data_IF_587462598523
#
_entry.id   IF_587462598523
#
_cell.length_a   1.000
_cell.length_b   1.000
_cell.length_c   1.000
_cell.angle_alpha   90.00
_cell.angle_beta   90.00
_cell.angle_gamma   90.00
#
_symmetry.space_group_name_H-M   'P 1'
#
loop_
_entity.id
_entity.type
_entity.pdbx_description
1 polymer ?
#
# COMPACT_ATOMS: atom_id res chain seq x y z
N UNK A 1 -12.05 -22.98 -10.04
CA UNK A 1 -13.63 -23.06 -10.19
C UNK A 1 -13.53 -22.57 -10.97
N UNK A 2 -14.32 -22.43 -12.31
CA UNK A 2 -15.26 -21.10 -12.78
C UNK A 2 -15.98 -20.61 -12.04
N UNK A 3 -16.41 -19.72 -11.39
CA UNK A 3 -18.02 -19.50 -11.53
C UNK A 3 -17.92 -18.54 -9.78
N UNK A 4 -16.80 -17.93 -9.36
CA UNK A 4 -16.70 -17.02 -7.97
C UNK A 4 -16.51 -15.82 -8.82
N UNK A 5 -17.71 -14.84 -8.96
CA UNK A 5 -17.62 -13.50 -9.14
C UNK A 5 -16.32 -12.65 -8.81
N UNK A 6 -15.77 -12.03 -8.82
CA UNK A 6 -14.05 -11.56 -8.22
C UNK A 6 -15.10 -10.45 -7.83
N UNK A 7 -14.97 -10.91 -6.01
CA UNK A 7 -15.00 -9.83 -5.11
C UNK A 7 -15.64 -8.40 -5.03
N UNK A 8 -14.09 -7.45 -6.53
CA UNK A 8 -14.26 -6.17 -6.05
C UNK A 8 -14.41 -5.82 -7.65
N UNK A 9 -14.62 -6.61 -9.01
CA UNK A 9 -14.55 -6.55 -9.80
C UNK A 9 -15.17 -5.24 -10.59
N UNK A 10 -16.55 -4.81 -9.94
CA UNK A 10 -17.49 -3.60 -10.35
C UNK A 10 -16.77 -2.54 -9.66
N UNK A 11 -16.02 -2.25 -8.43
CA UNK A 11 -15.47 -0.85 -7.73
C UNK A 11 -14.04 -1.02 -8.67
N UNK A 12 -13.39 -2.39 -9.12
CA UNK A 12 -11.93 -1.86 -10.07
C UNK A 12 -12.10 -1.06 -11.03
N UNK A 13 -13.44 -1.73 -12.17
CA UNK A 13 -13.30 -1.00 -13.42
C UNK A 13 -13.71 0.16 -13.23
N UNK A 14 -14.45 0.92 -12.15
CA UNK A 14 -14.97 2.22 -11.66
C UNK A 14 -14.19 2.92 -11.31
N UNK A 15 -12.92 2.33 -10.69
CA UNK A 15 -11.52 3.02 -10.35
C UNK A 15 -11.01 3.19 -11.33
N UNK A 16 -10.62 2.21 -12.30
CA UNK A 16 -9.68 2.32 -13.52
C UNK A 16 -10.24 2.66 -14.80
N UNK A 17 -11.70 3.04 -14.89
CA UNK A 17 -12.21 3.58 -16.08
C UNK A 17 -12.28 5.31 -15.62
N UNK A 18 -12.30 5.72 -13.89
CA UNK A 18 -12.24 6.83 -13.52
C UNK A 18 -11.13 7.81 -13.80
N UNK A 19 -10.00 6.57 -13.12
CA UNK A 19 -9.00 7.15 -13.51
C UNK A 19 -8.24 7.58 -14.82
N UNK A 20 -8.62 7.00 -16.21
CA UNK A 20 -8.18 6.65 -17.41
C UNK A 20 -8.95 7.82 -17.87
N UNK A 21 -10.42 8.54 -17.33
CA UNK A 21 -10.89 9.51 -17.80
C UNK A 21 -10.06 10.94 -17.58
N UNK A 22 -9.13 11.04 -16.35
CA UNK A 22 -8.98 12.32 -16.05
C UNK A 22 -7.10 12.26 -16.01
N UNK A 23 -6.39 10.89 -15.92
CA UNK A 23 -5.02 10.87 -16.03
C UNK A 23 -3.91 11.18 -17.54
N UNK A 24 -3.06 11.46 -17.44
CA UNK A 24 -1.91 12.13 -18.41
C UNK A 24 -0.94 10.63 -18.22
N UNK A 25 -0.67 10.16 -19.09
CA UNK A 25 0.56 8.70 -19.18
C UNK A 25 1.75 9.89 -19.71
N UNK A 26 3.07 8.93 -18.96
CA UNK A 26 2.93 8.33 -17.90
C UNK A 26 2.64 8.95 -16.36
N UNK A 27 1.54 7.95 -15.40
CA UNK A 27 1.75 8.60 -14.05
C UNK A 27 2.77 8.35 -13.30
N UNK A 28 3.39 9.37 -12.72
CA UNK A 28 4.12 9.55 -11.90
C UNK A 28 3.95 8.27 -10.99
N UNK A 29 3.02 8.79 -9.75
CA UNK A 29 2.85 7.77 -8.91
C UNK A 29 1.22 7.36 -8.76
N UNK A 30 1.97 6.08 -8.31
CA UNK A 30 0.10 5.68 -8.07
C UNK A 30 -0.01 4.77 -6.96
N UNK A 31 -0.89 5.16 -5.84
CA UNK A 31 -1.06 4.20 -4.78
C UNK A 31 -2.34 3.04 -4.53
N UNK A 32 -1.78 2.18 -4.51
CA UNK A 32 -2.42 0.85 -5.03
C UNK A 32 -2.72 0.02 -2.99
N UNK A 33 -4.12 -0.44 -2.98
CA UNK A 33 -4.25 -1.20 -1.51
C UNK A 33 -5.60 -1.36 -1.00
N UNK A 34 -5.76 -0.85 0.48
CA UNK A 34 -6.79 -0.90 0.51
C UNK A 34 -7.62 0.19 1.44
N UNK A 35 -8.77 -0.33 2.66
CA UNK A 35 -9.06 1.06 2.90
C UNK A 35 -7.78 2.57 3.37
N UNK A 36 -6.43 1.90 3.78
CA UNK A 36 -5.85 3.14 4.17
C UNK A 36 -5.86 4.19 3.42
N UNK A 37 -5.44 3.73 2.00
CA UNK A 37 -5.15 4.37 0.86
C UNK A 37 -6.19 4.71 0.61
N UNK A 38 -7.38 4.15 0.10
CA UNK A 38 -8.77 4.82 -0.23
C UNK A 38 -9.10 5.81 0.79
N UNK A 39 -9.05 6.04 2.01
CA UNK A 39 -9.57 7.35 3.02
C UNK A 39 -8.44 7.98 2.74
N UNK A 40 -6.98 8.04 2.14
CA UNK A 40 -6.03 9.00 2.23
C UNK A 40 -6.37 9.97 1.24
N UNK A 41 -7.61 11.10 1.43
CA UNK A 41 -8.35 12.02 -0.02
C UNK A 41 -7.08 12.99 0.38
N UNK A 42 -5.94 13.59 0.88
CA UNK A 42 -5.22 14.82 0.99
C UNK A 42 -4.06 13.74 0.43
N UNK A 43 -3.53 12.77 -0.36
CA UNK A 43 -2.74 11.92 -0.70
C UNK A 43 -1.67 12.98 -1.73
N UNK A 44 -2.67 13.24 -2.28
CA UNK A 44 -1.94 14.19 -3.43
C UNK A 44 -0.99 15.29 -3.31
N UNK A 45 -1.48 16.31 -1.80
CA UNK A 45 -0.98 17.15 -1.56
C UNK A 45 -0.15 16.77 -0.30
N UNK A 46 -0.15 15.65 0.23
CA UNK A 46 0.50 15.30 1.39
C UNK A 46 2.03 14.95 0.67
N UNK A 47 1.86 13.72 -0.57
CA UNK A 47 3.20 13.70 -1.51
C UNK A 47 3.45 14.29 -2.30
N UNK A 48 2.94 15.86 -2.79
CA UNK A 48 3.40 16.61 -3.39
C UNK A 48 3.71 16.16 -4.82
N UNK A 49 2.43 15.68 -5.02
CA UNK A 49 2.40 15.11 -6.73
C UNK A 49 1.09 15.34 -6.97
N UNK A 50 0.34 16.35 -8.13
CA UNK A 50 -0.22 16.95 -8.47
C UNK A 50 -1.38 15.75 -9.05
N UNK A 51 -0.61 14.75 -10.16
CA UNK A 51 -0.75 13.79 -10.87
C UNK A 51 -1.32 12.81 -10.55
N UNK A 52 -0.95 12.29 -8.92
CA UNK A 52 -1.11 11.27 -8.20
C UNK A 52 -2.45 10.41 -8.46
N UNK A 53 -2.09 9.05 -8.82
CA UNK A 53 -3.14 8.31 -8.95
C UNK A 53 -3.16 7.28 -7.74
N UNK A 54 -4.76 7.47 -7.03
CA UNK A 54 -5.30 6.27 -6.09
C UNK A 54 -6.37 5.15 -6.07
N UNK A 55 -5.99 3.99 -6.53
CA UNK A 55 -6.79 2.83 -6.16
C UNK A 55 -6.72 2.28 -5.26
N UNK A 56 -6.68 2.65 -4.21
CA UNK A 56 -7.48 2.21 -2.95
C UNK A 56 -9.06 1.56 -2.77
N UNK A 57 -8.82 0.17 -2.30
CA UNK A 57 -10.16 -0.05 -2.15
C UNK A 57 -10.30 -0.80 -1.01
N UNK A 58 -11.83 -0.37 -0.16
CA UNK A 58 -11.82 -1.04 1.49
C UNK A 58 -12.16 -2.37 1.30
N UNK A 59 -11.02 -2.60 1.89
CA UNK A 59 -11.54 -4.42 2.45
C UNK A 59 -10.44 -5.31 2.21
N UNK A 60 -9.73 -4.71 1.15
CA UNK A 60 -9.25 -5.74 0.15
C UNK A 60 -8.03 -6.30 0.95
N UNK A 61 -7.68 -7.24 0.41
CA UNK A 61 -6.58 -8.18 0.89
C UNK A 61 -5.53 -8.51 0.00
N UNK A 62 -4.53 -9.33 0.40
CA UNK A 62 -2.87 -9.24 -0.57
C UNK A 62 -3.55 -10.03 -2.11
N UNK A 63 -4.04 -11.16 -1.56
CA UNK A 63 -4.24 -12.02 -2.96
C UNK A 63 -5.17 -11.36 -4.09
N UNK A 64 -6.40 -10.05 -3.79
CA UNK A 64 -7.09 -9.50 -4.61
C UNK A 64 -6.47 -8.37 -5.48
N UNK A 65 -5.04 -7.48 -3.92
CA UNK A 65 -4.22 -6.82 -5.32
C UNK A 65 -3.29 -7.56 -6.09
N UNK A 66 -3.13 -9.12 -6.03
CA UNK A 66 -2.20 -9.85 -6.95
C UNK A 66 -3.72 -9.90 -8.69
N UNK A 67 -4.90 -10.41 -8.09
CA UNK A 67 -5.85 -10.77 -9.18
C UNK A 67 -5.62 -9.31 -9.86
N UNK A 68 -5.79 -8.41 -9.62
CA UNK A 68 -6.08 -6.81 -9.94
C UNK A 68 -5.37 -5.99 -10.42
N UNK A 69 -3.79 -6.79 -10.34
CA UNK A 69 -2.35 -6.02 -10.56
C UNK A 69 -2.57 -5.57 -12.04
N UNK A 70 -3.07 -5.90 -13.02
CA UNK A 70 -3.41 -5.58 -14.35
C UNK A 70 -4.08 -4.27 -14.67
N UNK A 71 -5.13 -4.08 -14.20
CA UNK A 71 -6.35 -3.31 -14.25
C UNK A 71 -5.86 -2.19 -13.24
N UNK A 72 -5.40 -2.20 -12.05
CA UNK A 72 -4.72 -1.55 -11.05
C UNK A 72 -3.84 -1.18 -11.10
N UNK A 73 -2.58 -1.24 -11.90
CA UNK A 73 -1.13 -0.86 -11.51
C UNK A 73 -0.56 -1.01 -13.41
N UNK A 74 -0.61 -2.08 -13.71
CA UNK A 74 0.30 -2.24 -15.46
C UNK A 74 -0.48 -1.47 -16.36
N UNK A 75 -1.55 -0.80 -16.53
CA UNK A 75 -2.52 -0.31 -17.17
C UNK A 75 -2.23 0.88 -17.40
N UNK A 76 -1.64 1.24 -16.19
CA UNK A 76 -1.51 2.93 -15.63
C UNK A 76 -0.09 3.45 -16.21
N UNK A 77 1.02 2.16 -16.42
CA UNK A 77 2.85 2.41 -16.40
C UNK A 77 3.30 3.50 -15.64
N UNK A 78 2.87 3.23 -14.22
CA UNK A 78 3.55 4.35 -13.41
C UNK A 78 4.76 4.07 -13.35
N UNK A 79 5.56 5.33 -12.99
CA UNK A 79 7.24 5.68 -12.03
C UNK A 79 7.54 4.73 -11.23
N UNK A 80 6.71 4.94 -10.42
CA UNK A 80 6.57 4.49 -8.61
C UNK A 80 5.00 3.68 -8.48
N UNK A 81 5.04 2.91 -8.21
CA UNK A 81 3.50 2.14 -7.18
C UNK A 81 3.79 1.73 -5.89
N UNK A 82 2.96 2.93 -5.14
CA UNK A 82 3.45 2.76 -3.51
C UNK A 82 1.77 1.85 -3.10
N UNK A 83 2.38 0.85 -2.34
CA UNK A 83 1.25 -0.36 -1.86
C UNK A 83 1.32 -0.56 -0.36
N UNK A 84 0.13 -0.30 0.51
CA UNK A 84 -0.27 -0.98 1.41
C UNK A 84 -1.52 -1.93 1.21
N UNK A 85 -1.14 -3.02 2.01
CA UNK A 85 -2.26 -4.46 2.28
C UNK A 85 -1.44 -5.23 3.40
N UNK A 86 -2.45 -5.80 3.54
CA UNK A 86 -2.34 -6.93 4.70
C UNK A 86 -3.20 -6.89 6.10
N UNK A 87 -3.66 -5.51 6.34
CA UNK A 87 -4.30 -5.51 7.81
C UNK A 87 -5.51 -6.61 7.65
N UNK A 88 -6.43 -6.58 6.17
CA UNK A 88 -7.55 -7.34 6.32
C UNK A 88 -7.21 -8.99 6.18
N UNK A 89 -5.89 -9.46 5.57
CA UNK A 89 -5.34 -10.68 6.02
C UNK A 89 -5.03 -11.07 7.03
N UNK A 90 -4.61 -10.08 8.06
CA UNK A 90 -4.91 -10.64 8.95
C UNK A 90 -6.10 -10.60 10.52
N UNK A 91 -7.33 -10.67 9.93
CA UNK A 91 -8.12 -10.13 10.02
C UNK A 91 -8.78 -11.11 9.93
N UNK A 92 -8.65 -11.87 8.38
CA UNK A 92 -9.13 -12.68 7.62
C UNK A 92 -8.37 -14.24 8.46
N UNK A 93 -7.46 -13.99 9.22
CA UNK A 93 -6.77 -15.44 9.90
C UNK A 93 -5.49 -15.76 9.48
N UNK A 94 -5.09 -14.64 7.70
CA UNK A 94 -3.99 -15.09 7.02
C UNK A 94 -2.68 -15.39 8.27
N UNK A 95 -1.86 -16.41 7.44
CA UNK A 95 -0.21 -16.14 8.44
C UNK A 95 0.45 -15.25 7.60
N UNK A 96 1.38 -14.67 8.77
CA UNK A 96 2.64 -13.67 8.32
C UNK A 96 3.09 -14.27 7.30
N UNK A 97 3.14 -15.57 6.79
CA UNK A 97 4.48 -16.52 5.33
C UNK A 97 3.58 -15.71 4.56
N UNK A 98 2.15 -16.24 4.31
CA UNK A 98 1.28 -16.41 3.70
C UNK A 98 1.03 -14.69 2.60
N UNK A 99 0.33 -13.64 4.05
CA UNK A 99 0.65 -12.53 3.77
C UNK A 99 1.97 -11.87 2.80
N UNK A 100 3.04 -11.77 3.41
CA UNK A 100 4.28 -11.52 2.49
C UNK A 100 4.61 -12.31 1.37
N UNK A 101 4.21 -13.55 1.07
CA UNK A 101 4.42 -14.32 0.15
C UNK A 101 3.43 -13.69 -1.09
N UNK A 102 2.07 -13.34 -0.73
CA UNK A 102 1.65 -12.87 -1.54
C UNK A 102 1.93 -11.09 -1.97
N UNK A 103 2.53 -10.43 -1.38
CA UNK A 103 2.87 -9.24 -1.04
C UNK A 103 4.39 -9.45 -2.30
N UNK A 104 5.51 -10.68 -1.71
CA UNK A 104 6.26 -10.84 -3.05
C UNK A 104 5.94 -11.10 -4.55
N UNK A 105 4.96 -11.77 -4.64
CA UNK A 105 4.33 -11.93 -6.22
C UNK A 105 3.73 -10.76 -6.38
N UNK A 106 2.78 -9.75 -6.18
CA UNK A 106 2.48 -8.96 -6.08
C UNK A 106 3.91 -7.96 -6.72
N UNK A 107 4.80 -7.57 -6.21
CA UNK A 107 5.75 -6.77 -6.30
C UNK A 107 6.39 -7.34 -8.29
N UNK A 108 6.71 -8.56 -7.38
CA UNK A 108 7.18 -9.33 -8.89
C UNK A 108 6.16 -9.30 -10.23
N UNK A 109 5.43 -9.39 -10.03
CA UNK A 109 4.28 -9.17 -11.40
C UNK A 109 4.34 -7.78 -11.70
N UNK A 110 4.67 -7.05 -11.09
CA UNK A 110 4.68 -5.64 -11.40
C UNK A 110 6.10 -5.06 -11.91
N UNK A 111 7.08 -5.35 -11.39
CA UNK A 111 8.18 -5.65 -11.78
C UNK A 111 8.60 -6.49 -13.46
N UNK A 112 7.90 -7.60 -13.51
CA UNK A 112 7.80 -8.30 -14.88
C UNK A 112 7.02 -7.38 -15.98
N UNK A 113 6.24 -6.86 -15.55
CA UNK A 113 5.14 -6.09 -16.63
C UNK A 113 5.91 -4.89 -16.79
N UNK A 114 6.63 -3.83 -15.51
CA UNK A 114 7.06 -2.69 -16.41
C UNK A 114 8.47 -2.74 -15.65
N UNK A 115 9.51 -2.97 -16.47
CA UNK A 115 11.19 -3.09 -16.04
C UNK A 115 11.09 -1.76 -15.51
N UNK A 116 12.05 -1.34 -14.79
CA UNK A 116 12.44 -0.30 -13.93
C UNK A 116 11.76 0.52 -13.02
N UNK A 117 10.01 0.10 -12.90
CA UNK A 117 9.25 0.56 -11.95
C UNK A 117 10.23 0.38 -10.45
N UNK A 118 9.55 1.69 -9.82
CA UNK A 118 10.03 2.43 -8.20
C UNK A 118 8.97 1.30 -7.50
N UNK A 119 8.94 0.25 -6.22
CA UNK A 119 7.80 -0.21 -5.85
C UNK A 119 8.26 0.44 -3.70
N UNK A 120 7.27 0.87 -4.14
CA UNK A 120 7.66 1.31 -2.04
C UNK A 120 6.22 0.63 -1.57
N UNK A 121 6.91 -0.51 -0.08
CA UNK A 121 5.68 -0.77 0.29
C UNK A 121 5.71 -0.26 1.76
N UNK A 122 4.11 0.01 2.24
CA UNK A 122 4.46 1.13 3.35
C UNK A 122 3.44 -0.32 4.23
N UNK A 123 4.61 -0.08 5.48
CA UNK A 123 4.30 -1.45 6.60
C UNK A 123 2.55 -1.41 6.84
N UNK A 124 2.53 -2.42 7.17
CA UNK A 124 0.59 -2.66 7.54
C UNK A 124 0.94 -2.53 9.27
N UNK A 125 0.29 -1.19 9.56
CA UNK A 125 0.14 -0.92 10.93
C UNK A 125 -0.58 -1.44 12.11
N UNK A 126 0.88 -1.43 13.12
CA UNK A 126 -0.10 -1.77 14.87
C UNK A 126 -1.30 -1.34 15.32
N UNK A 127 -2.91 -1.34 14.08
CA UNK A 127 -3.48 -0.66 14.46
C UNK A 127 -3.97 -1.04 15.92
N UNK A 128 -4.22 0.08 17.04
CA UNK A 128 -5.27 -0.64 18.08
C UNK A 128 -6.34 -1.23 18.26
N UNK A 129 -7.25 -1.90 17.18
CA UNK A 129 -8.12 -2.18 16.82
C UNK A 129 -7.88 -4.31 16.86
N UNK A 130 -6.61 -4.76 16.75
CA UNK A 130 -5.88 -5.31 16.40
C UNK A 130 -4.46 -6.05 17.45
N UNK A 131 -4.73 -5.49 18.16
CA UNK A 131 -3.81 -5.34 19.40
C UNK A 131 -3.40 -7.01 19.75
N UNK A 132 -4.23 -7.72 19.59
CA UNK A 132 -4.31 -9.18 20.03
C UNK A 132 -3.15 -10.36 18.56
N UNK A 133 -3.03 -9.34 17.56
CA UNK A 133 -2.49 -9.49 16.27
C UNK A 133 -1.27 -8.98 16.24
N UNK A 134 -0.46 -8.33 16.63
CA UNK A 134 0.57 -7.17 16.41
C UNK A 134 1.45 -8.18 16.09
N UNK A 135 1.80 -9.68 16.67
CA UNK A 135 2.90 -10.28 16.84
C UNK A 135 2.60 -10.82 14.89
N UNK A 136 1.45 -11.12 14.51
CA UNK A 136 1.09 -11.53 12.85
C UNK A 136 1.70 -10.49 12.13
N UNK A 137 1.30 -8.85 12.89
CA UNK A 137 1.98 -7.93 11.66
C UNK A 137 3.31 -8.00 11.61
N UNK A 138 4.21 -7.74 12.68
CA UNK A 138 5.25 -7.56 12.72
C UNK A 138 6.38 -8.89 12.32
N UNK A 139 5.64 -9.98 12.38
CA UNK A 139 6.07 -11.08 11.55
C UNK A 139 6.31 -10.99 9.84
N UNK A 140 4.47 -10.62 9.61
CA UNK A 140 4.77 -9.91 8.17
C UNK A 140 5.26 -8.90 7.61
N UNK A 141 5.09 -7.38 8.44
CA UNK A 141 6.49 -6.49 7.90
C UNK A 141 7.71 -7.23 7.89
N UNK A 142 8.22 -7.94 8.93
CA UNK A 142 10.04 -8.76 8.61
C UNK A 142 10.38 -8.86 7.91
N UNK A 143 9.10 -9.80 7.21
CA UNK A 143 9.27 -10.82 6.24
C UNK A 143 9.17 -9.51 4.45
N UNK A 144 8.33 -9.23 4.64
CA UNK A 144 8.05 -7.98 3.53
C UNK A 144 9.21 -7.12 3.42
N UNK A 145 9.94 -6.73 4.72
CA UNK A 145 11.22 -5.72 4.48
C UNK A 145 12.19 -6.68 3.77
N UNK A 146 12.22 -7.82 4.34
CA UNK A 146 13.40 -8.89 3.46
C UNK A 146 13.00 -9.09 2.53
N UNK A 147 11.96 -9.33 1.32
CA UNK A 147 11.27 -9.37 0.30
C UNK A 147 11.40 -7.82 -0.74
N UNK A 148 11.53 -6.92 -0.27
CA UNK A 148 12.15 -5.00 -1.08
C UNK A 148 13.60 -5.50 -0.34
N UNK A 149 14.30 -6.38 0.26
CA UNK A 149 15.91 -6.02 -0.28
C UNK A 149 16.68 -6.80 -1.08
N UNK A 150 15.40 -7.87 -1.77
CA UNK A 150 16.15 -8.49 -2.68
C UNK A 150 15.94 -7.82 -3.97
N UNK A 151 14.97 -6.68 -3.92
CA UNK A 151 15.05 -5.90 -5.29
C UNK A 151 15.71 -4.56 -5.06
N UNK A 152 16.28 -4.19 -6.25
CA UNK A 152 17.30 -3.09 -6.83
C UNK A 152 16.01 -1.77 -6.14
N UNK A 153 14.76 -1.71 -6.55
CA UNK A 153 14.25 -0.45 -7.03
C UNK A 153 13.07 -1.04 -5.93
N UNK A 154 12.83 -1.65 -4.78
CA UNK A 154 11.98 -1.67 -3.59
C UNK A 154 12.04 -0.94 -2.48
N UNK A 155 11.34 -0.11 -2.02
CA UNK A 155 11.38 0.20 -0.63
C UNK A 155 10.53 0.06 0.57
N UNK A 156 10.94 -0.77 1.42
CA UNK A 156 9.90 -1.03 2.51
C UNK A 156 10.03 0.55 3.60
N UNK A 157 8.78 1.02 3.88
CA UNK A 157 8.49 2.42 5.13
C UNK A 157 8.01 1.76 6.12
N UNK A 158 8.70 1.56 6.94
CA UNK A 158 8.26 1.66 8.33
C UNK A 158 7.09 2.40 8.81
N UNK A 159 6.04 2.64 9.02
CA UNK A 159 4.77 3.91 9.56
C UNK A 159 4.82 4.05 10.97
N UNK A 160 5.16 2.90 11.80
CA UNK A 160 4.46 1.86 12.86
C UNK A 160 5.38 3.46 14.10
N UNK A 161 6.77 3.63 13.94
CA UNK A 161 7.46 4.40 14.51
C UNK A 161 6.63 5.81 14.84
N UNK A 162 6.27 6.48 14.18
CA UNK A 162 5.43 7.72 13.98
C UNK A 162 3.78 7.24 14.40
N UNK A 163 3.43 5.61 14.54
CA UNK A 163 2.24 5.84 15.20
C UNK A 163 1.91 5.31 16.63
N UNK A 164 3.40 5.11 17.34
CA UNK A 164 3.35 4.96 18.73
C UNK A 164 4.02 6.42 19.28
N UNK A 165 3.63 6.51 20.60
CA UNK A 165 4.72 7.31 21.54
C UNK A 165 5.67 6.33 21.78
N UNK A 166 6.83 7.65 22.80
CA UNK A 166 7.51 7.06 23.61
C UNK A 166 7.79 6.41 24.57
N UNK A 167 6.43 5.38 24.89
CA UNK A 167 6.06 4.65 25.80
C UNK A 167 5.61 3.41 25.29
N UNK A 168 5.64 3.62 23.71
CA UNK A 168 5.37 2.25 23.03
C UNK A 168 3.94 2.29 23.02
N UNK A 169 3.42 3.20 23.02
CA UNK A 169 1.64 3.29 23.65
C UNK A 169 1.06 3.85 21.84
N UNK A 170 0.48 3.51 21.24
CA UNK A 170 -0.91 3.81 20.07
C UNK A 170 -0.61 5.09 20.36
N UNK A 171 -0.66 6.30 19.43
CA UNK A 171 -1.03 7.85 19.26
C UNK A 171 -2.56 7.52 18.51
N UNK A 172 -3.40 7.38 19.91
CA UNK A 172 -5.09 6.92 19.56
C UNK A 172 -5.41 8.30 19.17
N UNK A 173 -4.94 9.85 19.20
CA UNK A 173 -5.54 10.78 18.34
C UNK A 173 -5.43 10.45 16.85
N UNK A 174 -4.52 9.77 16.35
CA UNK A 174 -4.25 9.77 15.18
C UNK A 174 -5.33 8.90 14.31
N UNK A 175 -6.25 7.84 15.34
CA UNK A 175 -7.17 7.09 14.94
C UNK A 175 -8.85 7.87 14.88
N UNK A 176 -8.92 7.00 14.23
CA UNK A 176 -10.60 6.84 13.94
C UNK A 176 -11.35 6.38 15.46
N UNK A 177 -12.49 6.22 15.55
CA UNK A 177 -13.05 5.56 16.51
C UNK A 177 -13.01 4.18 16.66
N UNK A 178 -12.82 3.78 15.40
CA UNK A 178 -12.36 2.19 15.21
C UNK A 178 -11.57 1.87 15.39
N UNK A 179 -10.22 2.44 15.61
CA UNK A 179 -8.84 2.28 16.15
C UNK A 179 -8.55 1.39 14.88
N UNK A 180 -8.53 1.34 13.77
CA UNK A 180 -7.83 0.63 13.06
C UNK A 180 -8.22 2.19 11.65
N UNK A 181 -8.27 2.83 10.99
CA UNK A 181 -8.85 4.00 10.21
C UNK A 181 -7.98 5.11 11.29
N UNK A 182 -7.44 5.94 10.27
CA UNK A 182 -6.95 7.18 10.61
C UNK A 182 -7.37 7.99 10.38
N UNK A 183 -7.14 9.54 11.28
CA UNK A 183 -7.57 10.82 10.80
C UNK A 183 -6.60 11.42 10.24
N UNK A 184 -6.95 12.06 9.12
CA UNK A 184 -6.06 13.29 8.55
C UNK A 184 -4.74 14.21 9.04
N UNK A 185 -4.79 14.35 10.25
CA UNK A 185 -3.41 14.10 10.78
C UNK A 185 -2.30 13.23 10.67
N UNK A 186 -2.75 11.94 10.66
CA UNK A 186 -1.80 10.66 10.57
C UNK A 186 -1.22 10.52 9.26
N UNK A 187 -1.86 11.12 8.05
CA UNK A 187 -1.55 10.98 7.10
C UNK A 187 -0.61 12.42 6.55
N UNK A 188 -1.21 13.43 6.88
CA UNK A 188 -0.02 14.71 7.03
C UNK A 188 1.18 14.20 7.51
N UNK A 189 1.19 14.07 9.19
CA UNK A 189 1.98 13.90 9.84
C UNK A 189 2.73 12.54 9.23
N UNK A 190 2.44 11.35 8.90
CA UNK A 190 3.11 9.96 9.80
C UNK A 190 3.13 9.55 8.11
N UNK A 191 2.88 9.56 7.28
CA UNK A 191 2.68 8.68 6.48
C UNK A 191 3.30 9.55 5.18
N UNK A 192 2.78 10.84 4.93
CA UNK A 192 3.30 11.65 3.70
C UNK A 192 4.89 11.84 3.67
N UNK A 193 5.35 12.58 4.69
CA UNK A 193 6.85 12.41 4.93
C UNK A 193 7.41 11.10 4.75
N UNK A 194 7.20 10.16 5.55
CA UNK A 194 7.48 8.49 5.00
C UNK A 194 7.41 8.20 3.89
N UNK A 195 6.07 8.17 3.58
CA UNK A 195 6.27 7.83 1.90
C UNK A 195 6.91 8.55 0.58
N UNK A 196 7.20 9.46 1.15
CA UNK A 196 7.98 10.63 0.29
C UNK A 196 9.01 10.46 0.04
N UNK A 197 9.66 10.70 0.92
CA UNK A 197 11.39 10.40 1.28
C UNK A 197 11.49 8.69 -0.01
N UNK A 198 10.77 7.68 1.00
CA UNK A 198 10.98 6.63 0.15
C UNK A 198 10.67 6.44 -1.51
N UNK A 199 9.79 7.57 -1.80
CA UNK A 199 9.44 7.99 -3.51
C UNK A 199 10.63 8.19 -4.26
N UNK A 200 11.37 9.27 -2.95
CA UNK A 200 12.67 9.81 -3.75
C UNK A 200 13.70 9.11 -3.45
N UNK A 201 13.67 8.15 -2.57
CA UNK A 201 14.98 7.10 -2.85
C UNK A 201 15.02 5.94 -3.74
N UNK A 202 13.95 5.89 -4.17
CA UNK A 202 13.45 4.97 -5.34
C UNK A 202 13.79 5.26 -6.39
N UNK A 203 13.30 6.76 -6.61
CA UNK A 203 13.29 7.43 -8.13
C UNK A 203 15.25 7.18 -8.14
N UNK A 204 15.93 7.78 -7.07
CA UNK A 204 17.61 7.95 -7.05
C UNK A 204 17.97 6.86 -7.56
N UNK A 205 17.34 5.53 -7.04
CA UNK A 205 17.74 3.75 -7.57
C UNK A 205 17.60 3.71 -8.74
N UNK A 206 16.79 4.32 -9.43
CA UNK A 206 16.14 3.42 -11.03
C UNK A 206 16.96 4.60 -11.24
N UNK A 207 17.84 5.77 -11.64
CA UNK A 207 18.55 6.86 -12.62
C UNK A 207 19.69 6.66 -12.50
N UNK A 208 20.47 6.02 -11.67
CA UNK A 208 21.70 5.05 -11.37
C UNK A 208 21.85 3.78 -12.36
#
# INVERSE_FOLDING_TARGET
PAGQEKRYAAEVEVLSARSRAVVREPVETLLVGSSIFRLWSSAATDLRDADLVNHGFGGSRTWELVEYVEELVVDFSPEVVVCYCGSNDVNAGASAAAIARRVEIFMKTVEDALPGVGIVYVAINRAPQKRDRWAIVDEANQRIEKACRKGPNRVFVDVNEGLFDARDSPRTELYLEDGLHFRPAAYREVFGPAVRNAIERVRASSRG
#
